data_IF_399845529455
#
_entry.id   IF_399845529455
#
_cell.length_a   1.000
_cell.length_b   1.000
_cell.length_c   1.000
_cell.angle_alpha   90.00
_cell.angle_beta   90.00
_cell.angle_gamma   90.00
#
_symmetry.space_group_name_H-M   'P 1'
#
loop_
_entity.id
_entity.type
_entity.pdbx_description
1 polymer ?
#
# COMPACT_ATOMS: atom_id res chain seq x y z
N UNK A 1 14.76 -13.89 6.67
CA UNK A 1 14.54 -12.89 6.30
C UNK A 1 13.12 -12.11 6.69
N UNK A 2 12.91 -11.08 7.44
CA UNK A 2 11.60 -10.32 7.68
C UNK A 2 11.28 -9.88 6.04
N UNK A 3 9.76 -10.09 5.91
CA UNK A 3 8.84 -9.65 4.51
C UNK A 3 8.98 -8.39 4.56
N UNK A 4 8.86 -7.23 3.97
CA UNK A 4 8.99 -5.95 3.41
C UNK A 4 7.51 -5.58 2.73
N UNK A 5 7.89 -4.58 3.22
CA UNK A 5 6.78 -3.35 2.22
C UNK A 5 7.73 -2.74 1.12
N UNK A 6 7.29 -2.86 0.19
CA UNK A 6 7.98 -2.47 -1.36
C UNK A 6 6.99 -1.34 -2.04
N UNK A 7 5.85 -1.18 -2.43
CA UNK A 7 5.26 -0.54 -2.91
C UNK A 7 3.23 -0.22 -2.53
N UNK A 8 3.12 1.05 -2.67
CA UNK A 8 1.73 1.18 -2.76
C UNK A 8 1.08 0.53 -3.51
N UNK A 9 -0.14 0.06 -2.67
CA UNK A 9 -1.23 -0.81 -3.94
C UNK A 9 -2.77 -0.61 -3.75
N UNK A 10 -3.68 -0.93 -4.61
CA UNK A 10 -4.75 -0.73 -4.20
C UNK A 10 -5.33 -2.33 -5.07
N UNK A 11 -6.00 -2.82 -4.22
CA UNK A 11 -7.34 -4.05 -4.81
C UNK A 11 -8.59 -3.58 -5.02
N UNK A 12 -8.82 -3.63 -6.71
CA UNK A 12 -9.80 -3.24 -6.90
C UNK A 12 -10.22 -4.07 -8.06
N UNK A 13 -11.89 -4.34 -8.14
CA UNK A 13 -12.01 -5.64 -8.98
C UNK A 13 -11.42 -6.50 -9.74
N UNK A 14 -11.23 -7.34 -8.22
CA UNK A 14 -10.18 -8.98 -9.14
C UNK A 14 -8.24 -8.20 -9.41
N UNK A 15 -8.07 -7.33 -9.51
CA UNK A 15 -6.88 -6.78 -9.65
C UNK A 15 -5.96 -6.09 -8.27
N UNK A 16 -4.52 -6.07 -8.50
CA UNK A 16 -4.04 -5.39 -7.70
C UNK A 16 -3.26 -4.54 -8.46
N UNK A 17 -3.34 -3.32 -8.57
CA UNK A 17 -2.25 -2.27 -8.66
C UNK A 17 -1.54 -1.50 -7.48
N UNK A 18 -0.06 -1.23 -8.01
CA UNK A 18 0.50 -0.85 -7.16
C UNK A 18 1.50 0.21 -8.12
N UNK A 19 2.20 0.81 -7.50
CA UNK A 19 3.66 1.95 -8.01
C UNK A 19 4.75 1.69 -6.64
N UNK A 20 6.03 1.42 -7.27
CA UNK A 20 7.18 1.15 -6.27
C UNK A 20 7.52 3.16 -5.39
N UNK A 21 7.69 2.91 -4.29
CA UNK A 21 8.42 3.90 -3.64
C UNK A 21 9.30 4.98 -4.44
N UNK A 22 8.72 6.47 -4.42
CA UNK A 22 8.18 7.24 -2.94
C UNK A 22 6.70 7.27 -3.72
N UNK A 23 5.75 6.63 -4.99
CA UNK A 23 4.24 6.68 -4.65
C UNK A 23 3.64 6.77 -3.96
N UNK A 24 2.69 7.68 -3.51
CA UNK A 24 1.44 7.48 -3.16
C UNK A 24 0.25 6.98 -3.21
N UNK A 25 -0.77 6.01 -2.64
CA UNK A 25 -2.34 5.81 -3.19
C UNK A 25 -2.14 6.84 -3.89
N UNK A 26 -2.51 7.68 -3.79
CA UNK A 26 -3.24 8.70 -4.59
C UNK A 26 -2.70 9.35 -6.19
N UNK A 27 -1.51 8.81 -6.25
CA UNK A 27 -0.75 8.34 -7.58
C UNK A 27 -1.72 7.17 -7.88
N UNK A 28 -1.36 6.13 -7.22
CA UNK A 28 -1.95 4.99 -8.26
C UNK A 28 -3.21 4.99 -8.59
N UNK A 29 -4.47 6.06 -7.49
CA UNK A 29 -5.82 6.43 -7.69
C UNK A 29 -6.32 7.38 -8.95
N UNK A 30 -4.88 8.00 -9.40
CA UNK A 30 -4.98 8.89 -10.59
C UNK A 30 -4.67 8.03 -11.60
N UNK A 31 -3.34 7.28 -11.97
CA UNK A 31 -3.42 6.18 -12.84
C UNK A 31 -4.22 5.34 -12.83
N UNK A 32 -5.14 4.82 -12.06
CA UNK A 32 -6.71 4.03 -12.36
C UNK A 32 -7.47 4.61 -12.81
N UNK A 33 -7.83 6.11 -12.74
CA UNK A 33 -8.65 7.14 -12.82
C UNK A 33 -8.52 6.96 -14.37
N UNK A 34 -7.33 7.48 -14.79
CA UNK A 34 -6.78 7.61 -16.15
C UNK A 34 -7.47 6.61 -17.02
N UNK A 35 -7.00 5.40 -16.19
CA UNK A 35 -7.16 3.89 -17.45
C UNK A 35 -8.79 3.84 -17.38
N UNK A 36 -9.36 4.12 -16.19
CA UNK A 36 -10.77 3.80 -16.18
C UNK A 36 -11.33 4.89 -15.20
N UNK A 37 -12.60 5.70 -15.34
CA UNK A 37 -12.90 6.49 -14.83
C UNK A 37 -13.60 6.09 -14.54
N UNK A 38 -14.54 4.63 -14.33
CA UNK A 38 -15.66 4.36 -14.01
C UNK A 38 -15.23 2.95 -12.57
N UNK A 39 -13.83 3.05 -12.19
CA UNK A 39 -13.61 2.90 -11.31
C UNK A 39 -14.07 3.64 -9.78
N UNK A 40 -15.06 2.56 -9.81
CA UNK A 40 -15.81 3.89 -8.27
C UNK A 40 -15.81 3.06 -7.36
N UNK A 41 -14.98 3.50 -5.84
CA UNK A 41 -15.58 3.23 -4.59
C UNK A 41 -15.95 2.19 -4.08
N UNK A 42 -14.76 1.30 -3.66
CA UNK A 42 -14.61 0.38 -3.07
C UNK A 42 -13.17 -0.25 -3.16
N UNK A 43 -12.07 0.58 -3.69
CA UNK A 43 -10.87 -0.20 -3.59
C UNK A 43 -10.35 -0.16 -1.90
N UNK A 44 -9.80 -1.34 -1.86
CA UNK A 44 -9.01 -1.64 -0.60
C UNK A 44 -7.81 -1.04 -1.02
N UNK A 45 -7.00 -0.24 -0.14
CA UNK A 45 -6.05 0.14 -0.25
C UNK A 45 -5.05 -0.11 0.78
N UNK A 46 -3.79 -0.22 0.12
CA UNK A 46 -2.58 -1.17 0.86
C UNK A 46 -1.27 -1.16 0.64
N UNK A 47 -0.57 -2.69 0.91
CA UNK A 47 0.41 -2.39 -0.09
C UNK A 47 1.19 -3.60 -0.50
N UNK A 48 2.19 -4.22 -1.65
CA UNK A 48 2.66 -4.91 -1.40
C UNK A 48 3.90 -5.09 -1.14
N UNK A 49 4.07 -6.55 -0.86
CA UNK A 49 4.87 -7.05 0.08
C UNK A 49 6.18 -7.33 -0.90
N UNK A 50 7.62 -8.19 -0.62
CA UNK A 50 8.82 -8.63 -1.37
C UNK A 50 8.31 -10.00 -1.54
N UNK A 51 7.40 -10.57 -0.88
CA UNK A 51 7.20 -11.91 -0.91
C UNK A 51 5.60 -11.74 -2.13
N UNK A 52 5.14 -10.73 -2.93
CA UNK A 52 4.56 -10.43 -3.86
C UNK A 52 3.01 -10.71 -3.22
N UNK A 53 3.14 -10.73 -2.21
CA UNK A 53 1.27 -10.61 -1.61
C UNK A 53 0.80 -9.22 -1.58
N UNK A 54 -0.69 -8.75 -1.35
CA UNK A 54 -1.79 -7.62 -1.26
C UNK A 54 -1.83 -7.32 0.38
N UNK A 55 -1.23 -6.63 1.12
CA UNK A 55 -2.06 -6.20 2.34
C UNK A 55 -2.62 -5.08 2.65
N UNK A 56 -3.57 -5.53 3.37
CA UNK A 56 -3.82 -4.14 4.02
C UNK A 56 -3.36 -3.30 4.98
N UNK A 57 -3.52 -1.92 5.37
CA UNK A 57 -2.81 -1.00 5.82
C UNK A 57 -2.20 -2.12 7.31
N UNK A 58 -3.28 -2.05 8.41
CA UNK A 58 -3.12 -2.90 9.43
C UNK A 58 -1.80 -4.02 9.36
N UNK A 59 -2.36 -4.78 8.50
CA UNK A 59 -1.12 -5.90 8.53
C UNK A 59 0.12 -5.63 7.95
N UNK A 60 0.02 -4.47 7.07
CA UNK A 60 1.26 -3.72 6.23
C UNK A 60 1.95 -3.09 8.17
N UNK A 61 1.52 -2.31 8.61
CA UNK A 61 2.19 -1.80 9.85
C UNK A 61 2.52 -2.84 10.64
N UNK A 62 2.12 -4.18 11.33
CA UNK A 62 2.90 -4.92 11.44
C UNK A 62 3.89 -5.60 11.16
N UNK A 63 3.75 -5.60 9.74
CA UNK A 63 4.84 -6.07 8.72
C UNK A 63 5.86 -5.24 8.52
N UNK A 64 6.21 -3.85 8.31
CA UNK A 64 7.07 -2.41 8.41
C UNK A 64 7.94 -2.52 10.06
N UNK A 65 6.68 -2.41 11.02
CA UNK A 65 7.52 -2.51 12.47
C UNK A 65 8.29 -3.37 12.73
N UNK A 66 7.97 -4.93 11.95
CA UNK A 66 8.80 -6.15 12.42
C UNK A 66 10.27 -5.83 11.47
N UNK A 67 9.96 -5.34 10.20
CA UNK A 67 11.28 -5.66 9.31
C UNK A 67 12.21 -4.05 9.33
N UNK A 68 11.68 -3.23 10.61
CA UNK A 68 12.71 -2.45 10.88
C UNK A 68 12.15 -1.34 9.76
N UNK A 69 11.01 -0.67 8.82
CA UNK A 69 11.30 -0.03 8.46
C UNK A 69 10.68 1.07 8.55
N UNK A 70 9.85 1.32 9.39
CA UNK A 70 9.87 2.52 10.61
C UNK A 70 9.73 2.23 11.82
N UNK A 71 10.35 3.47 12.66
CA UNK A 71 10.22 2.82 14.05
C UNK A 71 8.99 3.12 15.03
N UNK A 72 8.23 3.61 14.47
CA UNK A 72 6.75 3.77 14.74
C UNK A 72 5.55 4.29 13.42
N UNK A 73 4.46 4.30 13.93
CA UNK A 73 2.91 4.86 13.31
C UNK A 73 2.99 5.91 13.78
N UNK A 74 3.09 6.90 12.81
CA UNK A 74 2.27 8.39 13.10
C UNK A 74 1.19 8.28 12.91
N UNK A 75 -0.17 7.34 12.23
CA UNK A 75 -1.14 7.59 12.58
C UNK A 75 -2.02 5.65 12.68
N UNK A 76 -1.29 5.66 14.13
CA UNK A 76 -1.79 4.09 14.71
C UNK A 76 -3.47 3.48 14.34
N UNK A 77 -3.94 2.81 13.98
CA UNK A 77 -3.28 1.67 13.79
C UNK A 77 -2.80 1.18 11.87
N UNK A 78 -3.06 2.06 11.65
CA UNK A 78 -2.71 2.23 9.80
C UNK A 78 -1.39 2.36 9.70
N UNK A 79 -0.75 1.63 8.32
CA UNK A 79 0.12 2.52 7.82
C UNK A 79 -0.38 3.53 6.73
N UNK A 80 0.40 3.93 6.82
CA UNK A 80 0.23 5.18 5.49
C UNK A 80 1.95 5.11 4.64
N UNK A 81 1.61 5.23 3.47
CA UNK A 81 2.55 5.84 2.57
C UNK A 81 4.45 6.77 3.75
N UNK A 82 3.34 7.81 3.45
CA UNK A 82 4.33 8.92 4.63
C UNK A 82 5.02 8.31 5.85
N UNK A 83 4.41 7.04 6.34
CA UNK A 83 5.61 6.30 7.36
C UNK A 83 6.75 5.85 7.06
N UNK A 84 6.41 5.34 5.52
CA UNK A 84 7.33 4.85 4.72
C UNK A 84 8.63 5.70 4.22
N UNK A 85 8.38 6.72 3.51
CA UNK A 85 9.13 7.63 3.17
C UNK A 85 8.46 9.08 3.05
#
# INVERSE_FOLDING_TARGET
MSERIISVAISAFGIIASLPAPARHGDVLRKLQDFNPLIIRGERQGFLTDAGRFVNRRDAAVIALAAGQIDKLMSAPDLYSEDLW
#
